data_IF_780087398236
#
_entry.id   IF_780087398236
#
_cell.length_a   1.000
_cell.length_b   1.000
_cell.length_c   1.000
_cell.angle_alpha   90.00
_cell.angle_beta   90.00
_cell.angle_gamma   90.00
#
_symmetry.space_group_name_H-M   'P 1'
#
loop_
_entity.id
_entity.type
_entity.pdbx_description
1 polymer ?
#
# COMPACT_ATOMS: atom_id res chain seq x y z
N UNK A 1 4.79 -1.36 -3.31
CA UNK A 1 5.68 -2.02 -2.14
C UNK A 1 4.62 -3.65 -1.77
N UNK A 2 5.73 -4.73 -1.59
CA UNK A 2 5.17 -5.56 -1.22
C UNK A 2 4.89 -5.36 0.58
N UNK A 3 3.08 -6.03 0.54
CA UNK A 3 2.60 -6.16 2.08
C UNK A 3 4.04 -6.25 2.89
N UNK A 4 4.19 -5.54 4.00
CA UNK A 4 4.64 -6.36 5.77
C UNK A 4 3.78 -6.43 6.54
N UNK A 5 3.91 -7.51 7.11
CA UNK A 5 3.13 -7.98 8.62
C UNK A 5 3.35 -8.48 9.21
N UNK A 6 3.21 -8.16 10.57
CA UNK A 6 3.34 -8.42 12.07
C UNK A 6 2.85 -9.68 12.86
N UNK A 7 3.22 -10.40 13.87
CA UNK A 7 1.72 -10.92 14.69
C UNK A 7 0.94 -9.52 14.52
N UNK A 8 1.29 -8.40 15.02
CA UNK A 8 0.17 -7.78 15.17
C UNK A 8 -0.35 -7.19 14.81
N UNK A 9 0.27 -6.75 13.54
CA UNK A 9 -0.41 -6.17 12.24
C UNK A 9 -0.75 -6.63 11.25
N UNK A 10 -1.40 -6.50 10.27
CA UNK A 10 -1.62 -7.14 8.77
C UNK A 10 -1.34 -6.34 7.71
N UNK A 11 -0.45 -4.38 8.29
CA UNK A 11 -0.13 -3.65 7.58
C UNK A 11 1.07 -2.78 8.45
N UNK A 12 2.28 -3.24 8.05
CA UNK A 12 3.49 -2.50 8.93
C UNK A 12 3.67 -1.59 8.00
N UNK A 13 4.44 -0.74 8.94
CA UNK A 13 5.33 0.60 8.00
C UNK A 13 6.46 -0.35 8.14
N UNK A 14 7.38 0.20 6.80
CA UNK A 14 8.28 -0.38 6.68
C UNK A 14 9.64 0.25 7.51
N UNK A 15 9.27 1.47 7.92
CA UNK A 15 10.16 2.11 9.03
C UNK A 15 9.90 1.72 9.99
N UNK A 16 9.52 1.68 10.99
CA UNK A 16 9.25 1.90 12.31
C UNK A 16 7.99 0.18 13.08
N UNK A 17 7.88 -0.61 11.75
CA UNK A 17 6.97 -1.92 12.27
C UNK A 17 5.39 -1.47 12.53
N UNK A 18 4.97 -0.11 13.17
CA UNK A 18 3.84 0.01 13.51
C UNK A 18 2.95 0.24 12.44
N UNK A 19 1.25 0.03 12.85
CA UNK A 19 0.41 0.09 12.12
C UNK A 19 0.58 1.04 10.88
N UNK A 20 -0.19 0.71 9.84
CA UNK A 20 -0.86 1.93 9.02
C UNK A 20 -1.95 2.00 8.66
N UNK A 21 -1.88 3.32 8.81
CA UNK A 21 -3.92 4.25 8.10
C UNK A 21 -3.93 4.13 6.88
N UNK A 22 -4.87 3.54 6.00
CA UNK A 22 -5.33 3.76 4.74
C UNK A 22 -5.63 5.23 4.44
N UNK A 23 -5.06 5.73 3.98
CA UNK A 23 -5.50 7.56 3.62
C UNK A 23 -6.00 7.44 2.08
N UNK A 24 -6.46 8.47 1.54
CA UNK A 24 -7.45 9.01 0.44
C UNK A 24 -6.13 8.91 -0.81
N UNK A 25 -6.56 8.54 -1.86
CA UNK A 25 -5.66 8.80 -3.28
C UNK A 25 -5.32 9.61 -3.68
N UNK A 26 -4.48 10.45 -4.01
CA UNK A 26 -4.09 11.62 -4.53
C UNK A 26 -4.11 11.89 -6.07
N UNK A 27 -4.25 12.53 -6.83
CA UNK A 27 -3.74 12.42 -8.40
C UNK A 27 -2.78 11.84 -9.07
N UNK A 28 -1.36 12.11 -8.40
CA UNK A 28 -0.30 11.13 -8.91
C UNK A 28 -0.57 9.58 -8.51
N UNK A 29 -1.39 9.01 -8.04
CA UNK A 29 -1.20 7.71 -7.39
C UNK A 29 -2.34 7.27 -8.61
N UNK A 30 -3.71 8.02 -8.73
CA UNK A 30 -4.41 8.17 -10.31
C UNK A 30 -3.63 8.16 -11.87
N UNK A 31 -2.92 8.58 -11.77
CA UNK A 31 -1.81 8.93 -13.23
C UNK A 31 -1.17 7.52 -12.87
N UNK A 32 -0.62 7.00 -11.45
CA UNK A 32 0.21 5.27 -11.66
C UNK A 32 -0.70 4.48 -12.11
N UNK A 33 -2.03 4.32 -11.37
CA UNK A 33 -2.89 3.80 -11.55
C UNK A 33 -3.36 3.82 -13.30
N UNK A 34 -3.15 4.76 -13.96
CA UNK A 34 -3.58 4.72 -15.34
C UNK A 34 -2.49 3.77 -16.37
N UNK A 35 -0.88 4.63 -15.76
CA UNK A 35 0.08 4.23 -16.41
C UNK A 35 0.44 2.34 -16.30
N UNK A 36 0.07 2.00 -14.92
CA UNK A 36 -0.49 0.41 -15.23
C UNK A 36 -1.03 -0.39 -15.38
N UNK A 37 -1.63 0.34 -16.36
CA UNK A 37 -3.47 -0.18 -16.93
C UNK A 37 -3.92 -0.64 -16.02
N UNK A 38 -4.26 -0.40 -14.41
CA UNK A 38 -4.92 -0.63 -13.78
C UNK A 38 -4.63 -2.13 -12.87
N UNK A 39 -3.43 -2.94 -13.44
CA UNK A 39 -3.71 -4.03 -13.24
C UNK A 39 -3.08 -4.29 -11.94
N UNK A 40 -2.73 -3.22 -11.16
CA UNK A 40 -2.57 -3.25 -9.65
C UNK A 40 -3.43 -2.15 -8.55
N UNK A 41 -4.20 -2.92 -7.64
CA UNK A 41 -4.79 -2.56 -6.85
C UNK A 41 -4.05 -1.57 -6.04
N UNK A 42 -3.60 -0.45 -6.45
CA UNK A 42 -2.74 0.41 -5.34
C UNK A 42 -3.71 1.31 -4.63
N UNK A 43 -3.34 0.78 -3.24
CA UNK A 43 -4.08 1.79 -2.15
C UNK A 43 -2.84 2.78 -1.21
N UNK A 44 -2.93 3.80 -1.09
CA UNK A 44 -2.36 4.69 -0.26
C UNK A 44 -2.14 4.74 1.12
N UNK A 45 -1.31 4.38 2.13
CA UNK A 45 -0.73 4.40 3.32
C UNK A 45 -0.14 5.59 3.92
N UNK A 46 -0.36 5.87 5.06
CA UNK A 46 0.13 6.75 5.99
C UNK A 46 0.57 5.93 7.32
N UNK A 47 1.90 6.46 7.74
CA UNK A 47 2.22 5.87 9.13
C UNK A 47 1.78 7.20 9.95
N UNK A 48 1.08 7.01 11.33
CA UNK A 48 1.26 8.09 12.35
C UNK A 48 2.29 8.35 13.00
N UNK A 49 3.41 7.56 13.20
CA UNK A 49 4.81 7.41 13.60
C UNK A 49 5.67 7.55 13.27
N UNK A 50 6.00 7.42 12.00
CA UNK A 50 7.18 8.36 11.17
C UNK A 50 7.00 8.81 9.84
N UNK A 51 5.93 9.81 9.41
CA UNK A 51 5.57 10.04 8.97
C UNK A 51 5.60 9.61 7.57
N UNK A 52 5.50 7.96 7.11
CA UNK A 52 6.00 7.69 6.29
C UNK A 52 4.70 7.23 5.62
N UNK A 53 4.49 7.85 4.17
CA UNK A 53 3.38 8.11 3.36
C UNK A 53 3.98 7.18 1.75
N UNK A 54 3.61 6.36 1.57
CA UNK A 54 3.06 5.51 0.24
C UNK A 54 2.28 4.59 -0.11
N UNK A 55 2.72 3.96 -1.57
CA UNK A 55 1.65 3.26 -2.31
C UNK A 55 1.77 2.04 -2.22
N UNK A 56 0.97 0.92 -1.73
CA UNK A 56 1.09 -0.27 -1.32
C UNK A 56 -0.02 -0.86 -2.64
N UNK A 57 0.22 -2.06 -3.28
CA UNK A 57 -0.74 -2.85 -3.78
C UNK A 57 -0.66 -4.00 -3.86
N UNK A 58 -1.95 -4.74 -4.09
CA UNK A 58 -2.53 -6.01 -3.43
C UNK A 58 -2.53 -6.66 -4.94
N UNK A 59 -1.18 -7.90 -4.91
CA UNK A 59 -1.73 -8.52 -6.42
C UNK A 59 -3.17 -9.24 -6.15
N UNK A 60 -3.70 -8.81 -7.35
CA UNK A 60 -4.81 -9.05 -7.70
C UNK A 60 -4.82 -10.56 -8.62
N UNK A 61 -3.72 -10.90 -9.23
CA UNK A 61 -2.84 -11.58 -9.82
C UNK A 61 -2.53 -13.12 -9.17
N UNK A 62 -3.02 -13.52 -8.19
CA UNK A 62 -3.12 -15.20 -7.89
C UNK A 62 -4.11 -15.61 -8.57
N UNK A 63 -3.56 -15.96 -9.67
CA UNK A 63 -4.41 -17.43 -10.10
C UNK A 63 -4.58 -18.18 -9.69
N UNK A 64 -5.67 -18.45 -9.17
CA UNK A 64 -5.80 -20.08 -8.17
C UNK A 64 -5.76 -21.07 -9.38
N UNK A 65 -4.56 -21.43 -9.89
CA UNK A 65 -4.37 -22.47 -10.32
C UNK A 65 -4.94 -23.90 -9.49
#
# INVERSE_FOLDING_TARGET
MKKIVSEKFANCCPKCNEALERIRRNNSDRIINLITFQMFSFKRYNCNYCDWEGLRWENKFEKKS
#
